data_IF_403277593476
#
_entry.id   IF_403277593476
#
_cell.length_a   1.000
_cell.length_b   1.000
_cell.length_c   1.000
_cell.angle_alpha   90.00
_cell.angle_beta   90.00
_cell.angle_gamma   90.00
#
_symmetry.space_group_name_H-M   'P 1'
#
loop_
_entity.id
_entity.type
_entity.pdbx_description
1 polymer ?
#
# COMPACT_ATOMS: atom_id res chain seq x y z
N UNK A 1 -1.91 -11.87 -24.64
CA UNK A 1 -3.11 -10.87 -23.77
C UNK A 1 -1.49 -9.97 -23.83
N UNK A 2 -1.57 -8.77 -23.38
CA UNK A 2 -0.80 -7.91 -23.50
C UNK A 2 -1.18 -7.00 -21.49
N UNK A 3 0.39 -7.18 -20.75
CA UNK A 3 0.31 -6.36 -19.59
C UNK A 3 1.09 -5.57 -19.63
N UNK A 4 0.51 -4.09 -19.73
CA UNK A 4 1.60 -2.80 -19.39
C UNK A 4 1.89 -2.53 -17.82
N UNK A 5 2.98 -2.48 -17.46
CA UNK A 5 3.16 -1.77 -16.24
C UNK A 5 2.87 -0.57 -15.95
N UNK A 6 2.30 -0.24 -15.37
CA UNK A 6 2.49 1.03 -14.69
C UNK A 6 2.75 1.82 -13.75
N UNK A 7 3.68 0.75 -13.24
CA UNK A 7 4.22 1.23 -11.80
C UNK A 7 3.83 1.36 -10.54
N UNK A 8 4.65 0.71 -9.30
CA UNK A 8 3.81 -0.02 -8.03
C UNK A 8 3.73 -1.13 -8.12
N UNK A 9 1.77 -0.85 -8.07
CA UNK A 9 1.18 -1.76 -8.01
C UNK A 9 0.18 -1.89 -9.30
N UNK A 10 0.32 -0.73 -10.20
CA UNK A 10 -0.22 -0.83 -11.44
C UNK A 10 -0.21 -1.76 -12.78
N UNK A 11 -1.03 -1.89 -12.73
CA UNK A 11 -1.34 -2.42 -14.23
C UNK A 11 -2.45 -2.46 -15.31
N UNK A 12 -2.13 -2.27 -16.42
CA UNK A 12 -3.13 -2.10 -17.40
C UNK A 12 -2.93 -4.06 -18.29
N UNK A 13 -3.70 -4.58 -18.26
CA UNK A 13 -4.39 -6.05 -19.06
C UNK A 13 -5.02 -5.81 -20.37
N UNK A 14 -4.53 -5.54 -20.95
CA UNK A 14 -5.45 -5.96 -22.99
C UNK A 14 -5.28 -7.06 -23.66
N UNK A 15 -6.95 -7.44 -23.72
CA UNK A 15 -7.02 -8.75 -24.12
C UNK A 15 -7.93 -8.36 -25.93
N UNK A 16 -7.99 -9.30 -26.82
CA UNK A 16 -9.07 -8.95 -28.07
C UNK A 16 -10.22 -7.54 -27.86
N UNK A 17 -10.84 -7.88 -26.65
CA UNK A 17 -12.28 -7.73 -26.36
C UNK A 17 -12.51 -6.64 -25.01
N UNK A 18 -11.25 -6.61 -24.26
CA UNK A 18 -11.44 -5.96 -22.86
C UNK A 18 -9.76 -5.29 -22.30
N UNK A 19 -10.52 -4.75 -21.59
CA UNK A 19 -9.03 -4.13 -21.06
C UNK A 19 -9.46 -4.02 -19.44
N UNK A 20 -8.43 -4.37 -18.58
CA UNK A 20 -8.40 -4.60 -16.96
C UNK A 20 -7.44 -3.31 -16.31
N UNK A 21 -7.93 -2.40 -16.29
CA UNK A 21 -6.99 -1.32 -15.24
C UNK A 21 -6.80 -1.88 -14.04
N UNK A 22 -5.66 -1.96 -13.16
CA UNK A 22 -5.89 -2.74 -11.81
C UNK A 22 -5.05 -1.49 -11.15
N UNK A 23 -4.93 -1.08 -9.38
CA UNK A 23 -4.77 -0.12 -9.01
C UNK A 23 -3.77 1.00 -9.54
N UNK A 24 -4.46 2.11 -10.30
CA UNK A 24 -3.48 2.85 -11.06
C UNK A 24 -3.17 4.25 -10.16
N UNK A 25 -2.14 3.97 -9.42
CA UNK A 25 -1.63 4.90 -9.10
C UNK A 25 -0.68 5.72 -9.98
N UNK A 26 -1.43 6.99 -10.28
CA UNK A 26 -0.28 7.95 -11.34
C UNK A 26 -0.68 9.07 -10.86
N UNK A 27 -1.36 9.67 -10.01
CA UNK A 27 -1.42 11.07 -9.28
C UNK A 27 0.23 11.89 -8.91
N UNK A 28 0.60 12.85 -9.10
CA UNK A 28 1.70 13.52 -8.93
C UNK A 28 2.35 13.71 -7.49
N UNK A 29 0.35 13.77 -6.51
CA UNK A 29 0.66 13.98 -5.03
C UNK A 29 1.41 13.08 -4.21
N UNK A 30 1.74 12.28 -4.73
CA UNK A 30 2.16 10.81 -3.99
C UNK A 30 0.79 10.20 -2.86
N UNK A 31 1.02 9.46 -2.14
CA UNK A 31 0.16 8.46 -1.05
C UNK A 31 0.27 8.92 0.23
N UNK A 32 -0.78 8.41 1.19
CA UNK A 32 -0.46 8.86 2.52
C UNK A 32 0.18 10.31 2.85
N UNK A 33 -0.45 11.39 2.49
CA UNK A 33 -0.41 12.43 2.61
C UNK A 33 0.81 13.13 2.52
N UNK A 34 1.37 12.57 1.38
CA UNK A 34 3.01 12.57 0.38
C UNK A 34 3.96 12.19 1.27
N UNK A 35 3.85 11.07 1.90
CA UNK A 35 4.58 10.11 2.18
C UNK A 35 5.21 9.39 1.29
N UNK A 36 4.34 8.78 0.77
CA UNK A 36 5.05 7.73 -0.43
C UNK A 36 4.52 8.51 -1.85
N UNK A 37 5.71 8.27 -2.76
CA UNK A 37 5.55 8.61 -4.04
C UNK A 37 6.10 7.13 -4.90
N UNK A 38 5.59 7.34 -5.91
CA UNK A 38 5.89 6.06 -7.00
C UNK A 38 7.56 5.75 -7.38
N UNK A 39 8.05 4.68 -7.28
CA UNK A 39 9.94 4.45 -7.64
C UNK A 39 9.59 3.52 -8.81
N UNK A 40 10.06 3.58 -10.10
CA UNK A 40 9.66 4.92 -10.64
C UNK A 40 8.59 5.97 -10.98
N UNK A 41 8.77 7.20 -11.63
CA UNK A 41 8.18 7.83 -11.26
C UNK A 41 6.78 7.68 -13.03
N UNK A 42 5.84 7.69 -12.47
CA UNK A 42 4.76 7.17 -13.83
C UNK A 42 3.75 8.01 -14.13
N UNK A 43 3.77 9.47 -13.47
CA UNK A 43 2.37 10.04 -14.06
C UNK A 43 2.31 10.46 -15.72
N UNK A 44 3.97 10.12 -16.88
CA UNK A 44 3.95 10.46 -17.61
C UNK A 44 2.95 9.40 -18.27
N UNK A 45 2.51 8.75 -17.75
CA UNK A 45 1.69 7.22 -18.18
C UNK A 45 -0.33 7.50 -18.37
N UNK A 46 0.00 8.89 -17.44
CA UNK A 46 -1.97 8.99 -17.75
C UNK A 46 -2.65 9.44 -18.76
N UNK A 47 -1.40 9.85 -19.72
CA UNK A 47 -2.19 9.98 -21.66
C UNK A 47 -2.33 8.64 -22.02
N UNK A 48 -1.42 7.54 -21.72
CA UNK A 48 -1.27 6.32 -22.44
C UNK A 48 -2.64 5.47 -21.66
N UNK A 49 -2.77 5.62 -20.30
CA UNK A 49 -4.06 4.87 -19.79
C UNK A 49 -5.79 5.96 -20.08
N UNK A 50 -5.53 6.97 -20.58
CA UNK A 50 -6.70 7.70 -21.04
C UNK A 50 -6.90 6.88 -22.14
N UNK A 51 -6.00 6.55 -22.86
CA UNK A 51 -5.95 6.34 -24.63
C UNK A 51 -6.98 5.27 -24.42
N UNK A 52 -6.58 3.94 -23.62
CA UNK A 52 -6.54 2.81 -23.68
C UNK A 52 -8.28 2.63 -22.95
N UNK A 53 -8.40 3.25 -22.17
CA UNK A 53 -9.67 3.38 -21.70
C UNK A 53 -10.71 3.76 -22.23
N UNK A 54 -9.81 5.02 -23.33
CA UNK A 54 -11.78 5.52 -24.36
C UNK A 54 -11.28 4.79 -25.78
N UNK A 55 -10.65 2.88 -25.97
CA UNK A 55 -10.93 2.83 -27.27
C UNK A 55 -12.21 2.08 -26.94
N UNK A 56 -13.03 2.14 -28.23
CA UNK A 56 -14.09 1.58 -28.77
C UNK A 56 -14.09 0.23 -28.82
N UNK A 57 -15.24 -0.59 -28.35
CA UNK A 57 -15.29 -1.72 -28.93
C UNK A 57 -14.86 -2.71 -28.22
N UNK A 58 -14.06 -2.19 -26.63
CA UNK A 58 -13.72 -3.24 -25.84
C UNK A 58 -14.37 -2.85 -24.86
N UNK A 59 -14.35 -3.96 -23.66
CA UNK A 59 -15.14 -3.92 -22.51
C UNK A 59 -13.94 -3.31 -21.36
N UNK A 60 -14.28 -2.57 -20.74
CA UNK A 60 -13.53 -1.42 -19.98
C UNK A 60 -13.84 -2.29 -18.36
N UNK A 61 -12.68 -2.39 -17.57
CA UNK A 61 -13.08 -2.82 -16.18
C UNK A 61 -11.75 -1.85 -15.51
N UNK A 62 -12.13 -1.47 -14.38
CA UNK A 62 -11.52 -0.61 -13.39
C UNK A 62 -11.21 -1.48 -11.70
N UNK A 63 -10.21 -1.87 -11.85
CA UNK A 63 -9.90 -2.87 -10.28
C UNK A 63 -9.28 -2.50 -9.56
N UNK A 64 -10.03 -2.67 -8.02
CA UNK A 64 -9.22 -2.01 -7.22
C UNK A 64 -9.30 -2.46 -5.72
N UNK A 65 -7.97 -3.07 -5.54
CA UNK A 65 -7.70 -4.10 -4.48
C UNK A 65 -8.12 -4.27 -3.28
N UNK A 66 -7.86 -2.96 -2.46
CA UNK A 66 -8.42 -2.35 -1.29
C UNK A 66 -8.50 -0.59 -1.28
N UNK A 67 -8.43 -0.31 0.12
CA UNK A 67 -8.43 0.93 0.25
C UNK A 67 -7.46 2.36 0.33
N UNK A 68 -6.04 1.21 0.35
CA UNK A 68 -5.21 2.24 0.31
C UNK A 68 -4.16 2.92 -0.44
N UNK A 69 -3.59 3.92 -0.65
CA UNK A 69 -3.82 5.13 -1.21
C UNK A 69 -2.82 5.00 -2.66
N UNK A 70 -1.96 4.25 -2.31
CA UNK A 70 -1.25 3.13 -2.84
C UNK A 70 -1.50 2.70 -4.40
N UNK A 71 -3.09 1.84 -4.24
CA UNK A 71 -3.90 1.31 -4.89
C UNK A 71 -4.85 1.91 -5.14
N UNK A 72 -5.67 2.75 -4.50
CA UNK A 72 -6.69 3.40 -4.98
C UNK A 72 -6.77 4.80 -4.89
N UNK A 73 -5.85 5.22 -5.81
CA UNK A 73 -5.90 6.91 -6.29
C UNK A 73 -7.04 7.24 -7.43
N UNK A 74 -7.94 8.14 -6.40
CA UNK A 74 -9.19 8.67 -6.30
C UNK A 74 -8.87 9.76 -7.38
N UNK A 75 -8.16 10.54 -6.96
CA UNK A 75 -7.68 11.75 -7.99
C UNK A 75 -7.32 11.46 -9.51
N UNK A 76 -6.25 10.57 -9.53
CA UNK A 76 -6.45 9.63 -10.79
C UNK A 76 -7.64 9.30 -11.45
N UNK A 77 -8.15 8.85 -10.59
CA UNK A 77 -9.78 7.72 -11.44
C UNK A 77 -10.60 9.12 -11.78
N UNK A 78 -11.10 10.21 -11.01
CA UNK A 78 -11.63 11.28 -11.16
C UNK A 78 -11.28 11.80 -12.44
N UNK A 79 -9.69 11.76 -13.05
CA UNK A 79 -9.20 12.52 -14.16
C UNK A 79 -9.68 11.46 -15.55
N UNK A 80 -9.92 10.48 -15.11
CA UNK A 80 -10.49 9.70 -16.62
C UNK A 80 -11.41 10.08 -17.44
N UNK A 81 -10.95 10.00 -18.45
CA UNK A 81 -12.39 11.24 -19.68
C UNK A 81 -13.43 9.71 -19.59
N UNK A 82 -12.91 8.96 -20.04
CA UNK A 82 -13.72 7.53 -20.66
C UNK A 82 -14.69 6.84 -19.01
N UNK A 83 -16.28 6.96 -18.97
CA UNK A 83 -16.80 6.85 -17.93
C UNK A 83 -17.41 5.04 -18.47
N UNK A 84 -16.93 4.81 -19.26
CA UNK A 84 -17.65 3.09 -19.88
C UNK A 84 -17.08 2.14 -19.38
N UNK A 85 -16.59 2.02 -18.22
CA UNK A 85 -16.06 1.00 -17.38
C UNK A 85 -16.78 0.79 -16.19
N UNK A 86 -16.54 -0.82 -15.66
CA UNK A 86 -17.12 -1.43 -14.90
C UNK A 86 -15.88 -1.21 -13.95
N UNK A 87 -16.55 -0.51 -12.31
CA UNK A 87 -15.43 -0.59 -10.99
C UNK A 87 -15.73 -2.51 -10.32
N UNK A 88 -14.57 -3.16 -10.55
CA UNK A 88 -14.29 -4.33 -9.95
C UNK A 88 -13.37 -4.34 -8.50
N UNK A 89 -14.45 -4.56 -7.18
CA UNK A 89 -14.09 -4.59 -6.03
C UNK A 89 -13.97 -5.86 -5.26
N UNK A 90 -13.43 -6.16 -4.03
CA UNK A 90 -13.90 -7.30 -3.31
C UNK A 90 -15.20 -7.27 -2.96
N UNK A 91 -15.48 -8.02 -2.22
CA UNK A 91 -16.74 -7.91 -1.43
C UNK A 91 -16.72 -7.94 0.45
N UNK A 92 -15.72 -7.60 0.70
CA UNK A 92 -15.24 -7.70 2.10
C UNK A 92 -16.26 -7.27 3.05
N UNK A 93 -16.05 -7.96 4.51
CA UNK A 93 -17.53 -7.60 5.44
C UNK A 93 -17.36 -5.91 5.79
N UNK A 94 -16.75 -5.53 5.93
CA UNK A 94 -16.61 -3.83 6.40
C UNK A 94 -16.53 -3.15 4.20
N UNK A 95 -17.93 -2.70 4.35
CA UNK A 95 -18.00 -2.58 2.82
C UNK A 95 -17.65 -0.84 2.52
N UNK A 96 -16.17 -0.26 3.26
CA UNK A 96 -16.08 0.88 3.15
C UNK A 96 -15.93 1.59 1.56
N UNK A 97 -15.03 0.58 1.21
CA UNK A 97 -14.35 1.10 -0.22
C UNK A 97 -15.75 0.56 -1.04
N UNK A 98 -16.59 -0.07 -1.02
CA UNK A 98 -17.55 -0.64 -1.99
C UNK A 98 -18.31 1.03 -2.03
N UNK A 99 -18.54 1.54 -0.92
CA UNK A 99 -19.47 2.74 -0.25
C UNK A 99 -18.98 3.74 -0.91
N UNK A 100 -17.60 3.93 -0.57
CA UNK A 100 -16.98 4.92 -1.41
C UNK A 100 -17.26 5.34 -2.60
N UNK A 101 -17.26 4.10 -3.17
CA UNK A 101 -17.31 4.01 -5.10
C UNK A 101 -18.69 4.17 -5.73
N UNK A 102 -19.87 3.92 -4.14
CA UNK A 102 -21.32 3.90 -4.71
C UNK A 102 -21.63 4.93 -5.27
N UNK A 103 -21.45 6.16 -5.55
CA UNK A 103 -22.14 7.15 -6.17
C UNK A 103 -20.92 7.64 -7.39
N UNK A 104 -19.90 6.89 -7.87
CA UNK A 104 -19.15 6.83 -8.72
C UNK A 104 -19.28 6.54 -10.01
N UNK A 105 -19.19 8.22 -10.74
CA UNK A 105 -19.66 8.05 -12.45
C UNK A 105 -19.18 7.04 -13.00
N UNK A 106 -19.28 6.18 -13.39
CA UNK A 106 -19.04 5.29 -14.45
C UNK A 106 -20.26 4.31 -14.90
N UNK A 107 -20.04 2.86 -15.57
CA UNK A 107 -21.18 2.36 -15.84
C UNK A 107 -21.67 1.32 -14.52
N UNK A 108 -20.92 0.75 -13.75
CA UNK A 108 -21.77 0.43 -12.59
C UNK A 108 -20.23 -0.43 -11.87
N UNK A 109 -20.76 -0.68 -10.55
CA UNK A 109 -19.83 -0.90 -9.25
C UNK A 109 -20.05 -2.54 -8.98
N UNK A 110 -19.58 -3.81 -9.30
CA UNK A 110 -19.41 -4.95 -9.18
C UNK A 110 -18.59 -5.33 -7.92
N UNK A 111 -19.37 -5.62 -6.74
CA UNK A 111 -18.56 -6.18 -5.51
C UNK A 111 -18.86 -7.32 -5.44
N UNK A 112 -17.23 -8.57 -5.47
CA UNK A 112 -17.46 -9.48 -6.19
C UNK A 112 -16.87 -10.52 -5.02
N UNK A 113 -17.92 -11.52 -4.49
CA UNK A 113 -17.19 -12.47 -3.80
C UNK A 113 -15.99 -13.68 -3.86
N UNK A 114 -15.26 -14.02 -2.78
CA UNK A 114 -14.15 -14.70 -3.12
C UNK A 114 -14.34 -16.16 -4.19
N UNK A 115 -13.61 -15.88 -5.07
CA UNK A 115 -13.83 -17.04 -6.16
C UNK A 115 -14.95 -17.04 -7.25
N UNK A 116 -15.28 -15.98 -7.07
CA UNK A 116 -16.43 -15.51 -8.47
C UNK A 116 -16.19 -14.95 -9.30
N UNK A 117 -16.18 -15.90 -10.65
CA UNK A 117 -16.45 -15.58 -11.95
C UNK A 117 -17.20 -15.01 -13.18
N UNK A 118 -16.25 -13.70 -13.50
CA UNK A 118 -16.91 -12.19 -13.98
C UNK A 118 -16.56 -12.83 -15.48
N UNK A 119 -17.98 -13.18 -16.11
CA UNK A 119 -17.47 -13.72 -17.76
C UNK A 119 -16.90 -12.13 -18.62
N UNK A 120 -15.72 -12.67 -19.57
CA UNK A 120 -15.52 -11.77 -20.44
C UNK A 120 -15.63 -12.54 -21.80
N UNK A 121 -15.42 -11.57 -23.04
CA UNK A 121 -15.64 -12.49 -23.98
C UNK A 121 -14.03 -13.17 -24.20
N UNK A 122 -14.00 -14.22 -24.62
CA UNK A 122 -12.40 -15.29 -24.58
C UNK A 122 -12.32 -15.51 -23.16
N UNK A 123 -13.00 -15.26 -21.94
CA UNK A 123 -12.36 -16.14 -21.04
C UNK A 123 -13.26 -15.57 -19.30
N UNK A 124 -12.11 -14.85 -18.86
CA UNK A 124 -13.11 -14.93 -17.34
C UNK A 124 -12.23 -13.90 -16.76
N UNK A 125 -12.90 -12.63 -15.36
CA UNK A 125 -11.74 -12.76 -14.13
C UNK A 125 -12.36 -12.99 -13.57
N UNK A 126 -11.18 -13.42 -12.18
CA UNK A 126 -11.85 -13.76 -11.14
C UNK A 126 -11.28 -12.75 -9.68
N UNK A 127 -11.80 -13.13 -8.61
CA UNK A 127 -11.08 -12.24 -7.41
C UNK A 127 -10.97 -13.68 -6.90
N UNK A 128 -9.92 -12.89 -5.56
CA UNK A 128 -9.53 -13.61 -4.38
C UNK A 128 -9.41 -12.99 -3.15
N UNK A 129 -10.05 -13.00 -2.41
CA UNK A 129 -10.34 -12.08 -1.16
C UNK A 129 -9.49 -13.11 0.20
N UNK A 130 -8.90 -11.70 0.50
CA UNK A 130 -8.12 -12.18 2.44
C UNK A 130 -8.77 -11.08 3.00
N UNK A 131 -9.90 -11.87 3.53
CA UNK A 131 -10.51 -10.56 4.65
C UNK A 131 -10.54 -11.37 5.73
N UNK A 132 -9.33 -11.47 6.66
CA UNK A 132 -9.00 -11.71 7.94
C UNK A 132 -8.30 -10.80 9.01
N UNK A 133 -8.64 -10.34 10.09
CA UNK A 133 -8.41 -9.81 11.26
C UNK A 133 -8.29 -8.53 10.40
N UNK A 134 -7.07 -7.68 10.87
CA UNK A 134 -6.78 -6.48 10.29
C UNK A 134 -6.87 -6.02 8.54
N UNK A 135 -6.70 -7.59 7.92
CA UNK A 135 -5.86 -7.61 5.96
C UNK A 135 -7.82 -7.58 5.60
N UNK A 136 -7.75 -6.71 4.70
CA UNK A 136 -8.67 -6.46 4.06
C UNK A 136 -7.89 -6.28 2.03
N UNK A 137 -7.83 -7.58 1.71
CA UNK A 137 -6.68 -7.27 0.58
C UNK A 137 -7.50 -8.37 -0.41
N UNK A 138 -7.87 -7.76 -1.81
CA UNK A 138 -8.05 -8.35 -3.20
C UNK A 138 -7.09 -9.24 -3.50
N UNK A 139 -6.98 -10.01 -4.75
CA UNK A 139 -6.43 -10.33 -5.81
C UNK A 139 -6.87 -10.76 -6.78
N UNK A 140 -6.87 -10.41 -8.52
CA UNK A 140 -7.31 -10.31 -9.12
C UNK A 140 -6.37 -11.59 -10.14
N UNK A 141 -7.54 -12.91 -10.69
CA UNK A 141 -6.95 -13.69 -12.45
C UNK A 141 -7.34 -13.05 -13.00
N UNK A 142 -6.93 -12.55 -14.42
CA UNK A 142 -7.81 -12.30 -16.07
C UNK A 142 -7.20 -13.52 -16.74
N UNK A 143 -8.00 -14.53 -17.49
CA UNK A 143 -7.85 -15.45 -18.25
C UNK A 143 -8.32 -15.01 -19.60
N UNK A 144 -8.08 -15.23 -20.61
CA UNK A 144 -8.00 -14.49 -21.89
C UNK A 144 -7.42 -15.35 -22.96
N UNK A 145 -8.25 -15.85 -23.28
CA UNK A 145 -7.35 -17.41 -24.67
C UNK A 145 -6.96 -17.95 -24.10
N UNK A 146 -5.33 -18.05 -24.82
CA UNK A 146 -4.12 -19.02 -24.29
C UNK A 146 -3.37 -18.09 -23.10
N UNK A 147 -3.60 -17.51 -22.60
CA UNK A 147 -3.01 -16.35 -21.53
C UNK A 147 -4.05 -15.99 -20.39
N UNK A 148 -2.84 -16.26 -19.73
CA UNK A 148 -3.44 -15.77 -17.57
C UNK A 148 -2.81 -15.16 -16.98
N UNK A 149 -3.26 -14.08 -16.13
CA UNK A 149 -2.63 -13.19 -15.37
C UNK A 149 -2.69 -13.22 -13.78
N UNK A 150 -2.32 -13.61 -13.37
CA UNK A 150 -2.36 -13.51 -11.89
C UNK A 150 -1.79 -12.15 -11.06
N UNK A 151 -2.56 -10.97 -10.74
CA UNK A 151 -2.28 -10.08 -9.65
C UNK A 151 -2.31 -10.63 -8.43
N UNK A 152 -1.74 -11.29 -7.22
CA UNK A 152 -2.14 -10.82 -5.72
C UNK A 152 -2.21 -9.57 -5.02
N UNK A 153 -1.53 -8.71 -5.96
CA UNK A 153 -1.18 -7.37 -5.15
C UNK A 153 -0.25 -7.79 -3.82
N UNK A 154 -1.49 -7.18 -2.65
CA UNK A 154 -1.11 -7.61 -1.16
C UNK A 154 -1.76 -8.71 -0.44
N UNK A 155 -2.36 -9.32 -1.41
CA UNK A 155 -3.30 -10.39 -1.12
C UNK A 155 -2.72 -11.80 -0.70
N UNK A 156 -2.94 -12.22 0.77
CA UNK A 156 -1.83 -13.20 1.07
C UNK A 156 -2.33 -14.69 1.18
N UNK A 157 -3.06 -14.77 -0.04
CA UNK A 157 -3.74 -16.38 -0.34
C UNK A 157 -2.47 -17.38 -0.82
N UNK A 158 -1.17 -16.95 -0.09
CA UNK A 158 -0.21 -18.07 -0.53
C UNK A 158 -0.55 -19.66 -0.13
N UNK A 159 -1.40 -20.27 0.86
CA UNK A 159 -2.06 -20.92 1.53
C UNK A 159 -3.25 -21.83 0.02
N UNK A 160 -3.71 -21.29 -0.47
CA UNK A 160 -4.48 -21.30 -1.56
C UNK A 160 -3.78 -21.58 -2.90
N UNK A 161 -2.36 -21.36 -3.06
CA UNK A 161 -2.30 -21.18 -4.77
C UNK A 161 -2.44 -22.24 -5.60
N UNK A 162 -2.20 -23.47 -4.67
CA UNK A 162 -2.43 -24.76 -5.57
C UNK A 162 -3.75 -24.98 -5.54
N UNK A 163 -4.77 -24.52 -5.04
CA UNK A 163 -6.11 -24.80 -5.33
C UNK A 163 -6.46 -23.64 -6.38
N UNK A 164 -5.63 -22.63 -6.74
CA UNK A 164 -6.06 -21.71 -7.71
C UNK A 164 -5.58 -22.92 -9.15
N UNK A 165 -4.42 -23.53 -8.99
CA UNK A 165 -3.86 -24.19 -10.39
C UNK A 165 -5.03 -25.36 -10.66
N UNK A 166 -5.54 -25.86 -9.30
CA UNK A 166 -6.17 -26.80 -9.68
C UNK A 166 -7.26 -26.41 -10.26
N UNK A 167 -8.14 -25.44 -10.15
CA UNK A 167 -9.35 -24.55 -10.19
C UNK A 167 -9.46 -23.93 -11.62
N UNK A 168 -8.46 -23.06 -11.79
CA UNK A 168 -8.39 -22.58 -13.17
C UNK A 168 -6.58 -23.07 -14.36
N UNK A 169 -6.25 -24.02 -13.76
CA UNK A 169 -5.45 -24.63 -14.37
C UNK A 169 -3.95 -23.79 -14.45
N UNK A 170 -2.85 -23.45 -15.11
CA UNK A 170 -1.58 -23.26 -15.11
C UNK A 170 -1.76 -21.32 -15.30
N UNK A 171 -1.03 -20.82 -14.33
CA UNK A 171 -0.73 -19.54 -14.44
C UNK A 171 0.49 -18.70 -15.32
N UNK A 172 0.63 -18.04 -16.68
CA UNK A 172 1.58 -17.58 -17.53
C UNK A 172 2.32 -16.81 -16.84
N UNK A 173 1.58 -15.74 -16.31
CA UNK A 173 2.27 -14.41 -15.45
C UNK A 173 1.93 -14.11 -14.04
N UNK A 174 2.63 -14.39 -13.12
CA UNK A 174 2.21 -14.00 -11.74
C UNK A 174 2.91 -12.72 -10.96
N UNK A 175 2.16 -11.97 -10.65
CA UNK A 175 2.64 -10.89 -9.73
C UNK A 175 1.84 -10.83 -8.46
N UNK A 176 3.07 -10.30 -7.21
CA UNK A 176 2.75 -10.06 -6.00
C UNK A 176 3.63 -8.95 -5.45
N UNK A 177 3.37 -8.47 -3.72
CA UNK A 177 4.00 -8.03 -3.17
C UNK A 177 5.18 -8.29 -2.20
N UNK A 178 6.32 -8.04 -3.52
CA UNK A 178 7.63 -8.36 -2.79
C UNK A 178 8.27 -7.48 -1.60
N UNK A 179 7.80 -6.08 -1.75
CA UNK A 179 8.25 -5.02 -0.68
C UNK A 179 7.34 -5.11 1.04
N UNK A 180 7.81 -4.37 1.71
CA UNK A 180 7.18 -3.94 2.71
C UNK A 180 6.33 -2.80 2.07
N UNK A 181 5.46 -2.72 3.18
CA UNK A 181 4.08 -1.70 3.16
C UNK A 181 3.71 -1.18 5.05
N UNK A 182 4.94 -0.84 5.59
CA UNK A 182 4.47 -1.23 7.21
C UNK A 182 5.23 -0.35 7.58
N UNK A 183 4.32 0.59 9.33
CA UNK A 183 5.55 0.90 9.59
C UNK A 183 6.42 0.45 10.63
N UNK A 184 6.30 -0.48 11.14
CA UNK A 184 7.19 -1.78 11.93
C UNK A 184 8.30 -2.40 10.66
N UNK A 185 9.64 -2.00 11.11
CA UNK A 185 10.13 -1.16 12.43
C UNK A 185 10.42 0.13 11.72
N UNK A 186 10.04 0.84 11.01
CA UNK A 186 10.06 2.30 10.20
C UNK A 186 10.18 2.94 11.36
N UNK A 187 9.28 3.54 12.03
CA UNK A 187 8.75 4.44 12.89
C UNK A 187 9.05 4.45 13.97
N UNK A 188 9.34 2.90 14.42
CA UNK A 188 10.05 2.66 16.11
C UNK A 188 11.18 2.87 16.27
N UNK A 189 11.18 3.62 17.44
CA UNK A 189 12.69 3.90 18.45
C UNK A 189 13.45 2.43 18.75
N UNK A 190 13.94 2.12 17.51
CA UNK A 190 14.74 0.68 18.17
C UNK A 190 16.42 1.39 18.06
N UNK A 191 17.12 0.69 18.73
CA UNK A 191 18.60 0.64 19.17
C UNK A 191 19.03 -0.33 17.33
N UNK A 192 19.93 0.57 16.46
CA UNK A 192 20.32 -0.27 15.45
C UNK A 192 20.27 -1.25 15.12
N UNK A 193 20.85 -1.89 16.04
CA UNK A 193 21.46 -3.60 15.90
C UNK A 193 19.95 -4.70 15.78
N UNK A 194 19.00 -3.60 16.89
CA UNK A 194 17.39 -4.44 16.79
C UNK A 194 17.01 -4.01 15.58
N UNK A 195 16.61 -2.71 14.86
CA UNK A 195 16.25 -2.34 13.91
C UNK A 195 17.09 -3.03 12.77
N UNK A 196 17.86 -3.34 12.63
CA UNK A 196 18.88 -4.16 11.29
C UNK A 196 18.26 -5.58 10.94
N UNK A 197 18.29 -6.21 12.41
CA UNK A 197 17.51 -7.52 12.89
C UNK A 197 16.39 -8.01 12.36
N UNK A 198 15.30 -7.12 12.79
CA UNK A 198 13.89 -7.08 12.76
C UNK A 198 13.87 -6.70 11.35
N UNK A 199 14.14 -5.73 10.20
CA UNK A 199 14.17 -5.59 9.14
C UNK A 199 14.67 -6.66 8.51
N UNK A 200 15.80 -6.76 8.77
CA UNK A 200 16.53 -8.13 7.67
C UNK A 200 15.18 -9.15 8.04
N UNK A 201 14.62 -9.76 8.69
CA UNK A 201 14.17 -11.03 8.88
C UNK A 201 12.61 -10.45 8.39
N UNK A 202 12.03 -9.69 8.69
CA UNK A 202 10.87 -9.11 7.06
C UNK A 202 10.94 -9.22 6.05
N UNK A 203 12.09 -8.67 5.79
CA UNK A 203 12.52 -8.40 4.30
C UNK A 203 12.75 -10.00 3.74
N UNK A 204 13.36 -10.73 4.19
CA UNK A 204 13.44 -12.10 3.98
C UNK A 204 12.61 -13.02 4.23
N UNK A 205 11.78 -12.92 4.90
CA UNK A 205 10.80 -13.67 5.23
C UNK A 205 9.25 -13.45 3.91
N UNK A 206 9.55 -12.27 3.79
CA UNK A 206 8.88 -11.92 2.31
C UNK A 206 9.17 -12.16 1.18
N UNK A 207 10.70 -12.54 0.97
CA UNK A 207 11.31 -12.92 -0.05
C UNK A 207 11.20 -14.26 -0.42
N UNK A 208 11.14 -15.03 1.17
CA UNK A 208 10.92 -15.98 0.70
C UNK A 208 9.39 -16.74 0.78
N UNK A 209 8.60 -16.03 0.88
CA UNK A 209 7.32 -15.93 0.84
C UNK A 209 6.76 -16.37 -0.47
N UNK A 210 7.61 -14.89 -1.38
CA UNK A 210 7.36 -15.01 -2.87
C UNK A 210 7.85 -16.16 -3.38
N UNK A 211 8.99 -16.22 -3.38
CA UNK A 211 10.01 -17.40 -3.86
C UNK A 211 8.85 -18.65 -3.79
N UNK A 212 8.30 -18.84 -3.06
CA UNK A 212 7.44 -20.32 -2.60
C UNK A 212 5.86 -20.14 -3.48
N UNK A 213 6.12 -19.18 -3.61
CA UNK A 213 4.39 -18.94 -4.38
C UNK A 213 5.31 -19.23 -6.12
N UNK A 214 5.94 -18.57 -6.49
CA UNK A 214 6.57 -18.82 -7.65
C UNK A 214 6.85 -20.55 -7.70
N UNK A 215 7.92 -21.02 -6.77
CA UNK A 215 7.62 -22.74 -6.80
C UNK A 215 6.86 -23.33 -6.96
N UNK A 216 5.14 -22.77 -6.62
CA UNK A 216 4.00 -23.52 -6.58
C UNK A 216 3.06 -23.35 -7.71
N UNK A 217 2.99 -21.85 -8.66
CA UNK A 217 2.94 -21.48 -9.56
C UNK A 217 3.41 -21.22 -10.93
N UNK A 218 4.52 -21.98 -10.72
CA UNK A 218 5.66 -22.09 -11.90
C UNK A 218 5.37 -21.40 -12.95
N UNK A 219 5.20 -20.22 -12.39
CA UNK A 219 4.85 -18.82 -13.79
C UNK A 219 5.68 -19.13 -15.34
N UNK A 220 5.87 -18.98 -16.35
CA UNK A 220 6.73 -18.72 -17.57
C UNK A 220 7.21 -17.15 -16.91
N UNK A 221 6.46 -15.87 -16.37
CA UNK A 221 6.86 -15.21 -16.11
C UNK A 221 6.37 -13.97 -14.51
N UNK A 222 7.14 -13.90 -13.63
CA UNK A 222 7.22 -13.27 -12.53
C UNK A 222 7.58 -11.64 -13.11
N UNK A 223 6.68 -10.82 -12.39
CA UNK A 223 6.51 -9.66 -12.55
C UNK A 223 6.94 -8.84 -11.22
N UNK A 224 7.93 -8.16 -10.40
CA UNK A 224 8.03 -7.96 -9.32
C UNK A 224 7.13 -6.72 -9.22
N UNK A 225 6.58 -6.50 -8.21
CA UNK A 225 5.49 -5.28 -8.08
C UNK A 225 5.16 -4.81 -6.83
N UNK A 226 3.88 -3.65 -6.80
CA UNK A 226 3.65 -3.29 -5.17
C UNK A 226 4.93 -3.11 -3.98
N UNK A 227 6.02 -2.39 -4.86
CA UNK A 227 6.89 -1.85 -4.18
C UNK A 227 8.16 -1.90 -5.05
N UNK A 228 9.22 -0.72 -3.65
CA UNK A 228 9.30 0.00 -3.15
C UNK A 228 8.58 1.55 -3.58
N UNK A 229 7.80 2.02 -3.02
CA UNK A 229 7.48 3.45 -2.81
C UNK A 229 9.00 4.22 -2.69
N UNK A 230 9.12 5.64 -2.96
CA UNK A 230 10.23 6.22 -2.91
C UNK A 230 9.54 7.46 -1.59
N UNK A 231 10.43 8.50 -1.40
CA UNK A 231 10.22 9.10 0.32
C UNK A 231 10.88 10.24 -0.30
N UNK A 232 9.81 11.40 -0.64
CA UNK A 232 10.27 12.79 -0.90
C UNK A 232 10.21 13.82 0.06
N UNK A 233 9.46 14.05 1.20
CA UNK A 233 9.49 14.45 2.21
C UNK A 233 11.17 14.82 2.42
N UNK A 234 11.58 15.83 3.09
CA UNK A 234 12.36 16.17 3.45
C UNK A 234 13.09 15.11 5.06
N UNK A 235 11.97 15.28 5.90
CA UNK A 235 12.34 14.43 7.04
C UNK A 235 12.05 12.82 6.71
N UNK A 236 11.72 12.30 5.60
CA UNK A 236 11.81 10.80 5.23
C UNK A 236 12.67 10.37 3.83
N UNK A 237 13.16 11.56 3.80
CA UNK A 237 14.27 11.25 2.13
C UNK A 237 15.67 10.21 2.75
N UNK A 238 16.08 9.87 3.58
CA UNK A 238 17.06 9.40 4.11
C UNK A 238 16.62 7.70 4.49
N UNK A 239 14.90 6.92 4.06
CA UNK A 239 14.68 6.09 4.41
C UNK A 239 14.96 5.28 2.89
N UNK A 240 15.34 6.39 1.79
CA UNK A 240 15.56 5.70 1.02
C UNK A 240 16.98 5.36 0.70
N UNK A 241 17.85 5.24 1.26
CA UNK A 241 19.19 5.26 1.33
C UNK A 241 19.62 4.85 2.37
N UNK A 242 18.74 3.68 3.36
CA UNK A 242 18.72 3.02 4.64
C UNK A 242 19.37 2.18 3.85
N UNK A 243 20.56 0.88 3.76
CA UNK A 243 21.40 0.08 3.72
C UNK A 243 20.62 -1.35 4.20
N UNK A 244 19.68 -1.26 5.43
CA UNK A 244 18.94 -2.43 5.98
C UNK A 244 17.76 -1.71 6.13
N UNK A 245 16.48 -1.71 5.09
CA UNK A 245 14.74 -1.64 5.64
C UNK A 245 14.41 -2.69 4.77
N UNK A 246 12.75 -2.18 4.91
CA UNK A 246 12.00 -3.39 4.17
C UNK A 246 11.40 -3.21 3.32
N UNK A 247 12.01 -1.94 2.38
CA UNK A 247 11.95 -1.51 0.99
C UNK A 247 12.92 -1.79 0.32
N UNK A 248 13.11 -2.95 0.11
CA UNK A 248 14.21 -3.36 -0.96
C UNK A 248 13.85 -3.10 -2.45
N UNK A 249 15.10 -2.38 -2.99
CA UNK A 249 14.13 -2.61 -4.87
C UNK A 249 14.66 -3.98 -5.54
N UNK A 250 13.92 -3.77 -6.59
CA UNK A 250 13.35 -4.80 -7.07
C UNK A 250 14.44 -5.73 -7.77
N UNK A 251 15.96 -5.11 -8.06
CA UNK A 251 16.84 -5.68 -8.10
C UNK A 251 17.40 -6.17 -6.95
N UNK A 252 17.12 -5.84 -5.94
CA UNK A 252 17.75 -6.75 -4.65
C UNK A 252 16.86 -7.64 -4.10
N UNK A 253 15.82 -7.90 -4.46
CA UNK A 253 14.64 -9.15 -4.95
C UNK A 253 15.44 -9.67 -5.93
N UNK A 254 15.49 -9.70 -6.89
CA UNK A 254 15.49 -10.27 -8.71
C UNK A 254 16.85 -10.87 -7.97
N UNK A 255 18.05 -10.34 -7.54
CA UNK A 255 19.21 -11.29 -6.88
C UNK A 255 19.07 -12.15 -6.28
N UNK A 256 18.02 -12.18 -5.52
CA UNK A 256 17.70 -13.11 -4.21
C UNK A 256 17.14 -14.16 -4.93
N UNK A 257 15.92 -14.19 -6.20
CA UNK A 257 15.50 -15.05 -6.80
C UNK A 257 16.52 -16.07 -7.71
N UNK A 258 17.12 -15.44 -8.09
CA UNK A 258 18.61 -16.02 -8.95
C UNK A 258 19.53 -16.95 -8.38
N UNK A 259 19.43 -16.90 -7.53
CA UNK A 259 20.41 -17.36 -6.20
C UNK A 259 19.51 -18.71 -5.98
N UNK A 260 18.28 -18.41 -5.23
CA UNK A 260 16.97 -19.30 -4.81
C UNK A 260 15.90 -20.28 -5.42
N UNK A 261 16.27 -19.47 -6.62
CA UNK A 261 15.26 -20.61 -7.76
C UNK A 261 16.01 -21.18 -9.03
N UNK A 262 17.43 -20.77 -8.74
CA UNK A 262 18.04 -21.09 -9.97
C UNK A 262 17.73 -22.57 -10.87
N UNK A 263 16.93 -23.15 -10.32
CA UNK A 263 16.74 -24.83 -10.55
C UNK A 263 15.49 -24.24 -11.77
N UNK A 264 14.65 -23.19 -11.53
CA UNK A 264 13.36 -22.44 -12.73
C UNK A 264 13.27 -21.90 -13.54
N UNK A 265 12.46 -22.26 -14.62
CA UNK A 265 12.95 -21.83 -15.57
C UNK A 265 12.15 -20.19 -15.96
N UNK A 266 11.47 -20.13 -15.22
CA UNK A 266 10.27 -18.77 -14.82
C UNK A 266 11.58 -17.21 -14.75
N UNK A 267 10.89 -16.80 -15.78
CA UNK A 267 11.60 -15.33 -15.74
C UNK A 267 11.03 -14.23 -14.68
N UNK A 268 11.68 -13.33 -14.53
CA UNK A 268 11.57 -12.10 -13.32
C UNK A 268 12.12 -11.04 -14.05
N UNK A 269 11.80 -10.43 -15.15
CA UNK A 269 12.44 -9.22 -15.55
C UNK A 269 12.52 -7.92 -14.51
N UNK A 270 13.33 -7.41 -14.80
CA UNK A 270 13.11 -5.65 -13.91
C UNK A 270 12.50 -4.88 -15.26
N UNK A 271 11.47 -4.86 -14.71
CA UNK A 271 10.57 -3.97 -15.95
C UNK A 271 10.15 -2.70 -15.07
N UNK A 272 10.34 -1.43 -15.75
CA UNK A 272 10.06 -0.16 -15.77
C UNK A 272 8.52 0.34 -15.92
N UNK A 273 8.03 1.28 -15.59
CA UNK A 273 6.59 2.27 -15.99
C UNK A 273 6.35 2.03 -17.37
N UNK A 274 5.85 1.71 -18.01
CA UNK A 274 5.47 1.47 -19.72
C UNK A 274 5.91 0.25 -20.21
N UNK A 275 6.74 -0.75 -19.82
CA UNK A 275 7.01 -1.63 -20.36
C UNK A 275 6.44 -2.47 -20.20
N UNK A 276 6.51 -3.19 -21.23
CA UNK A 276 4.84 -4.50 -21.87
C UNK A 276 5.03 -5.80 -22.05
N UNK A 277 4.63 -6.76 -21.32
CA UNK A 277 4.87 -8.15 -21.49
C UNK A 277 4.12 -8.82 -22.26
N UNK A 278 3.94 -9.59 -23.11
CA UNK A 278 3.51 -10.60 -23.75
C UNK A 278 2.98 -11.67 -23.13
N UNK A 279 1.72 -12.06 -22.40
CA UNK A 279 1.88 -13.62 -21.41
C UNK A 279 2.35 -14.54 -21.62
N UNK A 280 1.65 -14.81 -23.55
CA UNK A 280 1.87 -16.16 -23.85
C UNK A 280 3.51 -16.54 -24.34
N UNK A 281 3.98 -15.33 -25.21
CA UNK A 281 5.39 -15.28 -25.53
C UNK A 281 6.33 -15.64 -24.33
N UNK A 282 5.92 -14.53 -23.11
CA UNK A 282 7.24 -14.14 -21.99
C UNK A 282 7.81 -13.17 -22.69
N UNK A 283 7.69 -12.42 -23.71
CA UNK A 283 8.53 -11.04 -24.08
C UNK A 283 8.64 -10.01 -23.76
N UNK A 284 8.92 -8.97 -23.18
CA UNK A 284 9.15 -7.73 -22.83
C UNK A 284 9.21 -6.56 -23.88
N UNK A 285 8.56 -5.72 -24.32
CA UNK A 285 8.68 -4.96 -25.18
C UNK A 285 8.71 -3.54 -24.08
N UNK A 286 10.43 -3.59 -24.08
CA UNK A 286 11.14 -2.31 -23.26
C UNK A 286 10.54 -1.21 -23.85
N UNK A 287 9.94 -0.26 -23.15
CA UNK A 287 9.40 1.52 -23.57
C UNK A 287 10.20 2.42 -22.55
N UNK A 288 10.78 2.28 -21.22
CA UNK A 288 11.33 2.79 -20.31
C UNK A 288 12.49 3.83 -21.04
N UNK A 289 12.21 5.03 -21.41
CA UNK A 289 13.86 5.85 -21.81
C UNK A 289 14.73 6.30 -21.01
N UNK A 290 14.36 6.36 -19.47
CA UNK A 290 15.73 5.92 -18.39
C UNK A 290 14.71 4.60 -17.47
N UNK A 291 16.12 4.25 -16.89
CA UNK A 291 15.82 3.22 -15.98
C UNK A 291 16.63 3.72 -15.22
N UNK A 292 15.98 3.56 -13.48
CA UNK A 292 16.46 3.69 -12.11
C UNK A 292 17.36 2.22 -11.98
N UNK A 293 18.38 2.52 -11.62
CA UNK A 293 19.70 1.77 -11.33
C UNK A 293 20.54 2.23 -9.90
N UNK A 294 20.69 0.79 -9.37
CA UNK A 294 21.79 1.87 -8.28
C UNK A 294 22.83 2.62 -8.57
N UNK A 295 23.36 2.94 -10.10
CA UNK A 295 24.48 4.63 -10.30
C UNK A 295 23.60 5.58 -10.24
N UNK A 296 22.00 5.85 -10.84
CA UNK A 296 21.87 6.81 -10.82
C UNK A 296 20.36 7.13 -9.97
N UNK A 297 19.98 5.94 -8.89
CA UNK A 297 19.40 6.13 -7.88
C UNK A 297 19.55 7.19 -7.22
N UNK A 298 20.47 7.55 -6.98
CA UNK A 298 20.72 9.00 -5.82
C UNK A 298 20.39 10.27 -6.07
N UNK A 299 20.88 10.49 -7.57
CA UNK A 299 20.74 11.83 -8.44
C UNK A 299 19.15 11.79 -8.51
N UNK A 300 18.62 10.13 -9.26
CA UNK A 300 16.95 10.74 -9.62
C UNK A 300 16.70 10.84 -8.44
N UNK A 301 16.48 10.50 -6.89
CA UNK A 301 15.80 10.73 -5.86
C UNK A 301 16.03 11.77 -5.74
N UNK A 302 17.22 12.76 -5.52
CA UNK A 302 17.36 13.81 -5.45
C UNK A 302 16.55 14.78 -6.63
N UNK A 303 16.70 14.87 -7.88
CA UNK A 303 16.35 15.55 -8.88
C UNK A 303 14.42 15.29 -8.77
N UNK A 304 13.91 14.57 -8.09
CA UNK A 304 12.41 13.18 -7.90
C UNK A 304 11.87 14.45 -6.74
N UNK A 305 12.77 14.59 -5.56
CA UNK A 305 12.33 15.34 -4.21
C UNK A 305 12.60 16.84 -4.64
N UNK A 306 13.49 17.20 -5.60
CA UNK A 306 13.29 19.09 -6.11
C UNK A 306 12.23 19.12 -6.17
N UNK A 307 11.80 18.21 -7.14
CA UNK A 307 10.71 18.60 -8.37
C UNK A 307 8.96 18.89 -7.60
N UNK A 308 9.25 17.97 -6.07
CA UNK A 308 7.91 17.97 -5.38
C UNK A 308 8.33 18.70 -4.15
N UNK A 309 9.37 19.71 -3.64
CA UNK A 309 9.53 20.24 -2.31
C UNK A 309 8.32 21.03 -2.29
N UNK A 310 8.40 21.90 -3.51
CA UNK A 310 6.79 23.17 -3.62
C UNK A 310 5.57 22.34 -2.40
N UNK A 311 5.55 21.46 -3.16
CA UNK A 311 3.87 21.06 -3.23
C UNK A 311 4.33 20.23 -1.88
N UNK A 312 5.13 19.53 -1.22
CA UNK A 312 5.59 19.04 -0.19
C UNK A 312 5.65 20.65 0.95
N UNK A 313 6.21 21.19 0.69
CA UNK A 313 6.22 22.63 1.74
C UNK A 313 4.89 22.69 1.89
N UNK A 314 3.76 22.85 0.57
CA UNK A 314 2.73 23.93 1.01
C UNK A 314 1.81 22.46 1.40
N UNK A 315 1.78 21.63 1.45
CA UNK A 315 1.34 20.60 2.24
C UNK A 315 1.70 20.79 3.49
N UNK A 316 2.42 20.60 3.78
CA UNK A 316 3.22 20.80 5.40
C UNK A 316 2.57 22.27 5.84
N UNK A 317 2.75 23.05 5.42
CA UNK A 317 2.57 24.74 5.96
C UNK A 317 1.12 25.07 5.36
N UNK A 318 0.54 24.64 4.63
CA UNK A 318 -0.36 25.42 3.42
C UNK A 318 -2.03 25.48 4.36
N UNK A 319 -2.50 24.73 5.56
CA UNK A 319 -4.07 23.82 5.29
C UNK A 319 -4.34 24.34 7.24
N UNK A 320 -3.05 24.50 7.98
CA UNK A 320 -3.26 24.57 9.12
C UNK A 320 -2.47 25.61 10.30
N UNK A 321 -1.73 26.03 9.54
CA UNK A 321 -0.41 26.90 9.97
C UNK A 321 -0.89 28.13 11.29
N UNK A 322 -2.60 28.20 12.16
CA UNK A 322 -2.71 28.96 12.66
C UNK A 322 -2.70 28.21 14.34
N UNK A 323 -2.99 27.33 14.58
CA UNK A 323 -3.08 26.33 15.90
C UNK A 323 -1.69 26.16 16.26
N UNK A 324 -1.57 26.40 17.76
CA UNK A 324 -0.72 26.46 18.57
C UNK A 324 -0.45 25.09 18.82
N UNK A 325 0.31 23.98 19.48
CA UNK A 325 0.80 22.85 19.44
C UNK A 325 -0.19 22.11 21.08
N UNK A 326 -0.25 23.49 21.68
CA UNK A 326 -1.33 22.84 22.69
C UNK A 326 -3.20 22.76 22.37
N UNK A 327 -3.10 23.50 21.23
CA UNK A 327 -4.77 23.44 20.49
C UNK A 327 -4.94 22.06 20.36
N UNK A 328 -4.08 21.53 18.87
CA UNK A 328 -3.76 20.52 18.35
C UNK A 328 -4.11 19.34 19.11
N UNK A 329 -3.23 19.25 20.72
CA UNK A 329 -2.94 18.42 21.49
C UNK A 329 -4.44 18.00 22.41
N UNK A 330 -5.37 19.45 22.53
CA UNK A 330 -6.41 19.19 22.83
C UNK A 330 -7.33 18.46 21.89
N UNK A 331 -7.55 18.88 20.84
CA UNK A 331 -8.48 18.47 19.60
C UNK A 331 -8.01 17.05 19.48
N UNK A 332 -6.81 16.14 19.66
CA UNK A 332 -6.18 15.34 19.76
C UNK A 332 -6.92 14.37 20.80
N UNK A 333 -6.94 15.13 21.89
CA UNK A 333 -7.52 14.56 23.33
C UNK A 333 -8.83 14.31 22.87
N UNK A 334 -9.81 14.83 22.32
CA UNK A 334 -11.02 14.97 21.96
C UNK A 334 -11.56 13.51 20.92
N UNK A 335 -10.49 13.37 20.22
CA UNK A 335 -11.07 12.32 19.45
C UNK A 335 -10.03 11.02 19.44
N UNK A 336 -9.04 10.91 20.77
CA UNK A 336 -9.06 9.89 21.29
C UNK A 336 -9.99 9.10 22.15
N UNK A 337 -10.78 10.48 23.11
CA UNK A 337 -11.41 10.14 23.74
C UNK A 337 -12.33 9.47 23.06
N UNK A 338 -13.16 9.87 21.75
CA UNK A 338 -14.14 9.57 20.90
C UNK A 338 -13.98 7.85 20.64
N UNK A 339 -12.32 7.71 20.15
CA UNK A 339 -12.24 6.62 20.08
C UNK A 339 -12.17 5.64 20.68
N UNK A 340 -12.07 6.03 21.99
CA UNK A 340 -11.67 5.30 23.72
C UNK A 340 -13.25 4.62 23.77
N UNK A 341 -13.90 5.47 23.50
CA UNK A 341 -15.90 4.97 23.93
C UNK A 341 -16.35 4.13 22.97
N UNK A 342 -15.57 4.04 21.51
CA UNK A 342 -16.49 2.93 20.73
C UNK A 342 -15.28 1.28 20.83
N UNK A 343 -14.32 1.79 21.33
CA UNK A 343 -13.69 0.39 21.49
C UNK A 343 -13.75 -0.46 22.43
N UNK A 344 -14.50 -1.61 22.09
CA UNK A 344 -15.40 -2.17 23.41
C UNK A 344 -14.46 -3.15 24.00
N UNK A 345 -12.99 -3.49 23.27
CA UNK A 345 -11.62 -4.20 23.91
C UNK A 345 -10.82 -3.66 24.41
N UNK A 346 -11.02 -2.37 25.00
CA UNK A 346 -10.43 -1.32 25.97
C UNK A 346 -10.09 -2.04 27.29
N UNK A 347 -10.92 -2.76 28.18
CA UNK A 347 -10.83 -3.48 29.10
C UNK A 347 -10.30 -4.68 29.15
N UNK A 348 -9.27 -5.40 28.16
CA UNK A 348 -8.90 -6.05 27.67
C UNK A 348 -7.07 -5.84 28.08
N UNK A 349 -6.76 -4.40 27.81
CA UNK A 349 -5.84 -3.67 27.81
C UNK A 349 -5.10 -3.39 29.35
N UNK A 350 -4.17 -4.21 29.94
CA UNK A 350 -3.27 -3.37 31.22
C UNK A 350 -2.50 -2.38 30.75
N UNK A 351 -1.71 -2.10 29.69
CA UNK A 351 -0.91 -0.78 29.98
C UNK A 351 -1.33 0.01 28.79
N UNK A 352 -1.02 1.29 29.70
CA UNK A 352 -1.40 2.66 28.98
C UNK A 352 -0.77 2.91 27.96
N UNK A 353 -1.24 3.77 27.33
CA UNK A 353 -1.18 4.77 25.60
C UNK A 353 -0.62 5.78 25.68
N UNK A 354 0.44 6.58 25.46
CA UNK A 354 1.06 7.81 25.59
C UNK A 354 1.19 8.60 24.43
N UNK A 355 -0.05 9.95 23.65
CA UNK A 355 0.13 10.50 22.67
C UNK A 355 0.63 11.16 23.11
N UNK A 356 1.26 12.08 21.86
CA UNK A 356 2.35 13.41 22.33
C UNK A 356 2.29 14.05 20.92
N UNK A 357 2.79 15.23 20.39
CA UNK A 357 3.56 15.88 19.31
C UNK A 357 5.01 16.19 19.92
N UNK A 358 5.42 15.79 18.62
CA UNK A 358 6.76 16.01 18.36
C UNK A 358 7.26 17.33 19.03
N UNK A 359 6.72 18.83 18.75
CA UNK A 359 7.37 19.61 19.04
C UNK A 359 6.58 19.73 21.12
N UNK A 360 5.98 19.40 21.48
CA UNK A 360 5.80 19.26 22.94
C UNK A 360 6.18 18.17 23.59
N UNK A 361 6.77 17.83 24.18
CA UNK A 361 7.52 16.65 25.02
C UNK A 361 6.99 16.62 26.30
N UNK A 362 6.98 18.20 26.94
CA UNK A 362 6.58 17.97 28.58
C UNK A 362 5.19 17.81 28.89
N UNK A 363 4.40 17.57 28.06
CA UNK A 363 2.80 16.87 27.94
C UNK A 363 2.27 16.33 27.26
N UNK A 364 2.05 14.85 27.56
CA UNK A 364 1.33 13.84 26.56
C UNK A 364 0.24 13.68 26.99
N UNK A 365 -0.88 12.80 26.28
CA UNK A 365 -2.15 11.95 26.57
C UNK A 365 -2.11 10.50 27.09
N UNK A 366 -2.34 10.45 28.79
CA UNK A 366 -2.25 9.18 28.60
C UNK A 366 -3.91 8.49 27.85
N UNK A 367 -3.89 7.58 27.52
CA UNK A 367 -5.37 6.86 27.21
C UNK A 367 -5.48 5.71 28.39
N UNK A 368 -6.07 6.01 29.28
CA UNK A 368 -6.67 5.16 30.19
C UNK A 368 -7.49 4.04 30.30
N UNK A 369 -7.02 3.28 29.18
CA UNK A 369 -8.71 2.17 28.55
C UNK A 369 -9.07 1.58 29.87
N UNK A 370 -8.74 1.02 31.17
CA UNK A 370 -9.59 0.90 31.77
C UNK A 370 -10.55 1.87 32.80
N UNK A 371 -10.39 3.04 32.73
CA UNK A 371 -10.56 4.17 33.42
C UNK A 371 -12.07 4.81 32.41
N UNK A 372 -11.64 4.55 31.15
CA UNK A 372 -12.04 4.90 29.86
C UNK A 372 -12.20 6.43 30.04
N UNK A 373 -10.87 7.27 30.33
CA UNK A 373 -10.34 8.52 30.05
C UNK A 373 -9.00 8.79 29.65
N UNK A 374 -9.24 9.67 28.64
CA UNK A 374 -7.87 10.29 27.94
C UNK A 374 -7.50 11.74 28.58
N UNK A 375 -6.33 11.86 29.27
CA UNK A 375 -5.94 13.10 30.36
C UNK A 375 -4.92 13.71 29.51
N UNK A 376 -4.52 14.79 30.70
CA UNK A 376 -3.44 15.32 30.32
C UNK A 376 -2.15 14.87 30.96
N UNK A 377 -0.90 14.17 30.89
CA UNK A 377 0.14 14.54 32.17
C UNK A 377 1.39 14.62 31.50
N UNK A 378 1.82 14.85 33.01
CA UNK A 378 3.68 14.90 32.16
C UNK A 378 4.43 13.34 32.05
N UNK A 379 5.39 13.61 31.74
CA UNK A 379 6.20 12.27 31.13
C UNK A 379 6.29 11.36 32.58
N UNK A 380 5.64 10.31 31.91
CA UNK A 380 6.12 9.16 33.12
C UNK A 380 7.37 8.44 32.95
N UNK A 381 7.47 7.94 34.46
CA UNK A 381 9.30 7.55 34.76
C UNK A 381 8.78 6.09 34.53
N UNK A 382 7.38 5.46 33.94
CA UNK A 382 7.85 4.35 34.11
C UNK A 382 7.91 3.30 32.95
N UNK A 383 8.36 2.13 32.96
CA UNK A 383 9.08 1.38 31.89
C UNK A 383 7.81 0.54 31.30
N UNK A 384 6.76 0.01 31.78
CA UNK A 384 5.14 -0.52 30.91
C UNK A 384 4.57 0.52 30.11
N UNK A 385 4.91 0.93 28.85
CA UNK A 385 3.93 1.33 28.13
C UNK A 385 4.09 1.24 26.73
N UNK A 386 3.09 2.39 25.61
CA UNK A 386 3.04 2.40 24.38
C UNK A 386 3.13 4.14 24.65
N UNK A 387 3.91 4.30 23.39
CA UNK A 387 4.06 5.61 22.93
C UNK A 387 4.03 6.11 21.56
N UNK A 388 3.28 7.20 21.04
CA UNK A 388 3.50 7.42 19.41
C UNK A 388 3.26 9.06 20.03
N UNK A 389 4.75 9.42 18.93
CA UNK A 389 4.98 11.21 18.75
C UNK A 389 4.27 11.22 17.08
N UNK A 390 3.37 12.45 17.11
CA UNK A 390 3.12 12.46 15.91
C UNK A 390 3.67 14.69 15.92
N UNK A 391 4.17 14.55 14.40
CA UNK A 391 4.00 15.73 14.04
C UNK A 391 2.90 16.56 14.23
N UNK A 392 2.61 17.69 14.93
CA UNK A 392 1.36 18.37 15.30
C UNK A 392 0.61 19.10 14.04
N UNK A 393 1.29 19.07 12.53
CA UNK A 393 0.40 19.31 11.47
C UNK A 393 -0.24 17.92 11.13
N UNK A 394 0.40 16.67 11.32
CA UNK A 394 -0.41 15.75 10.76
C UNK A 394 -1.37 15.38 11.90
N UNK A 395 -1.24 15.72 13.23
CA UNK A 395 -1.67 15.37 14.16
C UNK A 395 -3.30 15.92 14.09
N UNK A 396 -2.96 17.12 13.72
CA UNK A 396 -4.15 17.81 13.49
C UNK A 396 -5.21 17.91 12.35
N UNK A 397 -4.61 17.26 11.70
CA UNK A 397 -5.41 16.35 10.23
C UNK A 397 -6.18 14.99 10.66
N UNK A 398 -5.52 14.09 11.49
CA UNK A 398 -6.13 13.29 12.20
C UNK A 398 -7.33 13.28 13.13
N UNK A 399 -7.07 14.55 13.69
CA UNK A 399 -8.47 14.85 14.90
C UNK A 399 -9.57 15.50 14.19
N UNK A 400 -8.88 16.51 13.00
CA UNK A 400 -10.29 16.97 11.84
C UNK A 400 -10.28 16.19 10.91
N UNK A 401 -10.35 14.70 10.83
CA UNK A 401 -10.84 13.96 9.97
C UNK A 401 -10.18 13.69 8.46
N UNK A 402 -9.19 14.69 8.23
CA UNK A 402 -8.42 14.81 7.09
C UNK A 402 -7.88 13.84 6.62
N UNK A 403 -7.42 12.45 7.41
CA UNK A 403 -6.29 12.11 7.11
C UNK A 403 -6.66 10.86 8.27
N UNK A 404 -6.47 9.75 7.73
CA UNK A 404 -7.09 8.72 8.75
C UNK A 404 -5.86 7.95 9.82
N UNK A 405 -6.31 7.28 11.18
CA UNK A 405 -5.16 6.94 11.97
C UNK A 405 -4.71 6.15 11.09
N UNK A 406 -5.03 5.01 10.14
CA UNK A 406 -4.48 4.05 9.21
C UNK A 406 -3.36 4.86 8.07
N UNK A 407 -4.04 6.23 7.60
CA UNK A 407 -2.63 6.81 7.00
C UNK A 407 -1.82 7.42 7.55
N UNK A 408 -1.98 8.10 8.60
CA UNK A 408 -1.37 8.61 9.65
C UNK A 408 0.06 7.13 9.99
N UNK A 409 -0.42 6.04 10.16
CA UNK A 409 0.70 5.24 10.56
C UNK A 409 1.46 4.60 9.18
N UNK A 410 0.88 5.09 7.75
CA UNK A 410 1.87 5.01 6.22
C UNK A 410 2.05 6.65 6.35
N UNK A 411 2.02 7.67 6.70
CA UNK A 411 3.00 8.69 6.30
C UNK A 411 4.55 8.54 6.89
N UNK A 412 4.55 7.41 8.14
CA UNK A 412 5.75 7.03 8.44
C UNK A 412 6.58 8.59 8.64
N UNK A 413 5.92 9.62 9.65
CA UNK A 413 6.36 10.86 10.04
C UNK A 413 6.16 10.30 11.60
N UNK A 414 5.51 9.57 12.26
CA UNK A 414 4.67 9.19 13.74
C UNK A 414 6.34 8.19 13.95
N UNK A 415 6.17 8.18 15.35
CA UNK A 415 7.55 8.31 15.89
C UNK A 415 6.89 7.09 17.65
N UNK A 416 7.32 5.61 17.39
CA UNK A 416 6.45 5.09 18.25
C UNK A 416 7.64 4.49 18.92
N UNK A 417 7.16 4.20 20.29
CA UNK A 417 8.02 3.51 21.63
C UNK A 417 7.13 2.53 22.29
N UNK A 418 8.13 1.40 22.51
CA UNK A 418 6.79 0.30 23.59
C UNK A 418 8.30 -0.14 24.28
N UNK A 419 7.60 -0.59 25.83
CA UNK A 419 8.48 -0.98 26.79
C UNK A 419 7.65 -1.72 27.16
N UNK A 420 8.12 -2.93 27.83
CA UNK A 420 8.62 -3.69 27.30
C UNK A 420 8.52 -3.83 25.51
N UNK A 421 9.06 -4.28 24.94
CA UNK A 421 9.32 -4.56 23.43
C UNK A 421 8.46 -6.14 22.87
N UNK A 422 6.89 -5.72 23.60
CA UNK A 422 6.00 -7.13 23.87
C UNK A 422 4.64 -6.25 22.39
N UNK A 423 4.29 -6.79 21.68
CA UNK A 423 3.47 -6.98 20.84
C UNK A 423 2.04 -6.76 20.70
N UNK A 424 0.78 -5.83 21.30
CA UNK A 424 -0.68 -6.22 21.75
C UNK A 424 -1.23 -5.84 20.37
N UNK A 425 -1.89 -7.29 19.65
CA UNK A 425 -2.79 -7.06 18.87
C UNK A 425 -4.00 -5.84 18.70
N UNK A 426 -4.61 -5.77 20.25
CA UNK A 426 -5.95 -5.01 20.58
C UNK A 426 -4.92 -3.26 20.59
N UNK A 427 -4.11 -3.26 20.97
CA UNK A 427 -3.41 -1.76 21.40
C UNK A 427 -3.39 -1.32 19.63
N UNK A 428 -2.77 -2.25 18.51
CA UNK A 428 -2.49 -1.84 17.43
C UNK A 428 -3.39 -1.17 16.46
N UNK A 429 -4.93 -2.55 16.96
CA UNK A 429 -6.31 -2.54 16.32
C UNK A 429 -6.48 -0.84 16.59
N UNK A 430 -6.40 -0.63 17.78
CA UNK A 430 -6.56 1.06 18.43
C UNK A 430 -5.77 2.02 17.82
N UNK A 431 -4.65 1.83 17.34
CA UNK A 431 -3.81 2.76 16.80
C UNK A 431 -4.17 3.05 15.42
N UNK A 432 -4.61 2.00 14.51
CA UNK A 432 -4.78 1.46 13.32
C UNK A 432 -6.02 2.37 12.94
N UNK A 433 -7.13 1.42 13.39
CA UNK A 433 -8.92 1.79 13.15
C UNK A 433 -9.22 2.71 13.17
N UNK A 434 -10.28 3.38 12.67
CA UNK A 434 -11.33 4.17 12.53
C UNK A 434 -12.14 4.40 13.66
N UNK A 435 -13.05 5.20 14.57
CA UNK A 435 -13.44 5.03 15.56
C UNK A 435 -14.94 3.76 15.14
N UNK A 436 -15.29 4.43 13.89
CA UNK A 436 -16.14 3.51 13.48
C UNK A 436 -15.86 1.83 12.98
N UNK A 437 -15.00 1.47 12.76
CA UNK A 437 -14.60 0.07 12.86
C UNK A 437 -13.77 -0.34 13.94
N UNK A 438 -14.01 0.19 15.38
CA UNK A 438 -13.14 -0.52 16.70
C UNK A 438 -14.43 -1.66 17.39
#
# INVERSE_FOLDING_TARGET
>A
MQVTFLGHAGFCVETEAAVVLMDPWLSPTGAFDGGWFQLPRNEHLTPLVQQKMAQPGRRKYVYISHEHKDHFDLPFLESLEARDFTLLVGRFQRRELENSLSSYACVGLLACEDGERIPIPGGYIKLFLDDSGLNRDSGILVKAGDGSFLNLNDCKIYDRLQSVIDNDGPIDAFTCQFSGATWHPTCYEYPRPSYERIARRKMFSKFESVAQAIRILRPRTYLPSAGPACFLDPDLIHLNFEAVNIFPRARTFINYLDRRLSDLATSWPDVSPGDVLDVVSGDVAWQATERVDDVNFASYIATYAADRHNYLHQLKHGGEAGRSPCEVLELLQLELQRKLEHFPLAVRLNVPLYVGLTELRDVLLEVNFKENVVKFIAPPEQRDFYRVLIPGWEASRVASGRITWEDLSLTFRARLKREPDVYQTMLQAFLILEPDDL
#
